data_IF_603748366866
#
_entry.id   IF_603748366866
#
_cell.length_a   1.000
_cell.length_b   1.000
_cell.length_c   1.000
_cell.angle_alpha   90.00
_cell.angle_beta   90.00
_cell.angle_gamma   90.00
#
_symmetry.space_group_name_H-M   'P 1'
#
loop_
_entity.id
_entity.type
_entity.pdbx_description
1 polymer ?
#
# COMPACT_ATOMS: atom_id res chain seq x y z
N UNK A 1 -35.31 63.58 -12.89
CA UNK A 1 -34.14 63.41 -11.85
C UNK A 1 -34.04 61.75 -11.75
N UNK A 2 -33.84 60.73 -12.86
CA UNK A 2 -33.98 59.53 -12.61
C UNK A 2 -33.54 58.52 -13.53
N UNK A 3 -32.55 59.25 -14.43
CA UNK A 3 -31.53 58.74 -15.53
C UNK A 3 -29.86 58.40 -14.68
N UNK A 4 -29.67 59.65 -13.79
CA UNK A 4 -28.39 59.26 -13.60
C UNK A 4 -28.25 57.93 -12.52
N UNK A 5 -29.15 56.96 -11.74
CA UNK A 5 -28.78 56.38 -11.04
C UNK A 5 -28.73 54.71 -12.20
N UNK A 6 -29.30 54.55 -13.02
CA UNK A 6 -29.27 53.28 -14.19
C UNK A 6 -27.53 53.26 -14.82
N UNK A 7 -27.46 54.01 -14.72
CA UNK A 7 -25.87 53.80 -15.51
C UNK A 7 -24.91 53.41 -14.67
N UNK A 8 -25.26 54.03 -13.20
CA UNK A 8 -24.22 53.45 -11.99
C UNK A 8 -24.32 51.90 -11.74
N UNK A 9 -25.53 51.90 -11.60
CA UNK A 9 -25.75 50.24 -11.51
C UNK A 9 -25.51 49.33 -12.63
N UNK A 10 -25.60 49.86 -14.02
CA UNK A 10 -24.84 48.94 -14.97
C UNK A 10 -23.67 48.90 -14.92
N UNK A 11 -23.23 49.64 -14.30
CA UNK A 11 -21.61 49.63 -14.41
C UNK A 11 -20.73 48.82 -13.41
N UNK A 12 -21.41 47.99 -12.12
CA UNK A 12 -20.90 47.72 -11.02
C UNK A 12 -21.76 46.21 -11.25
N UNK A 13 -22.52 46.04 -12.45
CA UNK A 13 -23.05 44.55 -12.66
C UNK A 13 -22.02 44.43 -13.77
N UNK A 14 -21.40 44.81 -14.67
CA UNK A 14 -20.31 44.83 -15.76
C UNK A 14 -18.72 44.13 -15.21
N UNK A 15 -18.61 44.88 -13.53
CA UNK A 15 -17.41 44.23 -13.20
C UNK A 15 -17.44 42.83 -12.45
N UNK A 16 -18.48 42.72 -11.91
CA UNK A 16 -18.85 41.47 -11.18
C UNK A 16 -18.60 39.96 -11.66
N UNK A 17 -19.32 40.14 -13.26
CA UNK A 17 -18.93 39.38 -13.98
C UNK A 17 -17.92 38.79 -14.60
N UNK A 18 -16.93 40.18 -14.88
CA UNK A 18 -15.59 39.89 -15.41
C UNK A 18 -14.99 39.18 -14.79
N UNK A 19 -14.73 39.04 -13.03
CA UNK A 19 -13.75 38.34 -11.87
C UNK A 19 -14.18 36.38 -11.80
N UNK A 20 -14.85 36.41 -12.50
CA UNK A 20 -15.51 34.65 -12.43
C UNK A 20 -14.45 33.83 -13.77
N UNK A 21 -14.21 34.67 -14.65
CA UNK A 21 -12.82 34.10 -15.82
C UNK A 21 -11.99 33.78 -15.39
N UNK A 22 -11.59 34.03 -13.99
CA UNK A 22 -9.97 33.85 -13.64
C UNK A 22 -9.91 32.78 -12.97
N UNK A 23 -11.20 32.45 -12.46
CA UNK A 23 -10.68 30.96 -11.73
C UNK A 23 -9.99 30.20 -12.80
N UNK A 24 -9.25 29.71 -12.95
CA UNK A 24 -8.41 28.14 -13.42
C UNK A 24 -9.00 27.44 -12.73
N UNK A 25 -9.74 26.26 -12.44
CA UNK A 25 -10.56 25.30 -12.19
C UNK A 25 -9.08 24.29 -12.56
N UNK A 26 -8.13 24.10 -11.53
CA UNK A 26 -7.23 23.22 -11.52
C UNK A 26 -8.13 22.19 -11.17
N UNK A 27 -8.19 21.31 -12.36
CA UNK A 27 -8.75 20.05 -12.28
C UNK A 27 -7.93 18.99 -11.67
N UNK A 28 -8.59 18.75 -10.46
CA UNK A 28 -7.47 18.14 -9.54
C UNK A 28 -8.18 16.64 -9.97
N UNK A 29 -6.61 16.72 -11.10
CA UNK A 29 -6.78 14.96 -11.53
C UNK A 29 -6.43 14.39 -10.33
N UNK A 30 -6.75 13.08 -10.16
CA UNK A 30 -6.48 12.63 -8.92
C UNK A 30 -4.63 12.30 -8.90
N UNK A 31 -4.01 12.67 -7.46
CA UNK A 31 -2.98 12.97 -7.46
C UNK A 31 -2.41 11.75 -7.68
N UNK A 32 -1.68 10.95 -8.36
CA UNK A 32 -1.29 9.72 -8.12
C UNK A 32 -0.01 9.07 -6.33
N UNK A 33 -0.81 8.20 -6.60
CA UNK A 33 -0.31 7.66 -5.04
C UNK A 33 0.81 8.21 -4.32
N UNK A 34 1.80 8.18 -5.81
CA UNK A 34 3.19 8.91 -5.52
C UNK A 34 3.60 10.38 -5.45
N UNK A 35 2.83 11.04 -5.85
CA UNK A 35 2.70 12.46 -5.29
C UNK A 35 2.29 12.78 -4.06
N UNK A 36 0.98 11.85 -3.32
CA UNK A 36 0.72 11.97 -2.52
C UNK A 36 1.63 11.24 -1.53
N UNK A 37 2.32 9.99 -1.70
CA UNK A 37 3.64 9.64 -0.62
C UNK A 37 4.72 10.79 -0.65
N UNK A 38 4.82 11.17 -2.04
CA UNK A 38 6.04 12.60 -2.26
C UNK A 38 5.55 14.02 -1.17
N UNK A 39 4.21 14.44 -1.32
CA UNK A 39 4.13 15.37 -0.25
C UNK A 39 3.79 15.08 1.15
N UNK A 40 3.63 13.93 1.68
CA UNK A 40 3.63 13.58 2.75
C UNK A 40 4.69 13.11 3.41
N UNK A 41 6.08 13.04 2.79
CA UNK A 41 7.27 12.32 3.21
C UNK A 41 7.44 10.91 3.62
N UNK A 42 6.23 10.36 3.43
CA UNK A 42 6.09 8.98 3.86
C UNK A 42 5.86 8.23 3.04
N UNK A 43 6.05 6.96 3.20
CA UNK A 43 5.12 5.76 2.65
C UNK A 43 5.10 4.92 3.38
N UNK A 44 3.39 4.32 3.24
CA UNK A 44 2.65 3.64 4.48
C UNK A 44 2.95 2.04 4.01
N UNK A 45 3.80 1.21 4.28
CA UNK A 45 3.98 0.05 4.40
C UNK A 45 3.43 -0.89 5.34
N UNK A 46 2.76 -1.58 4.75
CA UNK A 46 2.36 -3.29 5.13
C UNK A 46 2.97 -4.54 5.11
N UNK A 47 3.32 -4.79 6.45
CA UNK A 47 4.07 -6.03 6.61
C UNK A 47 3.31 -6.98 7.95
N UNK A 48 3.82 -8.07 8.60
CA UNK A 48 3.34 -8.84 9.27
C UNK A 48 4.62 -8.05 11.01
N UNK A 49 5.77 -8.48 10.74
CA UNK A 49 6.14 -8.04 11.98
C UNK A 49 6.21 -9.53 12.79
N UNK A 50 5.82 -10.73 12.52
CA UNK A 50 5.72 -11.78 12.99
C UNK A 50 6.55 -13.04 12.17
N UNK A 51 7.22 -13.19 11.32
CA UNK A 51 7.36 -14.17 9.19
C UNK A 51 8.73 -13.63 9.97
N UNK A 52 9.65 -14.28 10.06
CA UNK A 52 11.40 -14.60 9.93
C UNK A 52 11.58 -15.11 8.92
N UNK A 53 12.52 -15.09 8.20
CA UNK A 53 13.35 -13.69 8.39
C UNK A 53 12.69 -12.33 7.61
N UNK A 54 11.77 -12.49 7.32
CA UNK A 54 11.09 -11.35 6.37
C UNK A 54 10.94 -9.80 7.29
N UNK A 55 9.83 -10.25 7.89
CA UNK A 55 9.69 -9.28 8.98
C UNK A 55 8.87 -9.55 10.21
N UNK A 56 10.53 -9.38 11.40
CA UNK A 56 10.23 -9.61 12.66
C UNK A 56 10.69 -9.02 13.66
N UNK A 57 9.92 -9.44 14.74
CA UNK A 57 11.02 -8.60 16.37
C UNK A 57 12.08 -8.90 16.06
N UNK A 58 13.03 -8.13 16.48
CA UNK A 58 14.34 -8.75 16.88
C UNK A 58 14.48 -8.63 18.55
N UNK A 59 15.51 -9.48 18.96
CA UNK A 59 15.36 -9.52 20.36
C UNK A 59 15.72 -7.79 21.29
N UNK A 60 16.06 -7.14 20.49
CA UNK A 60 15.43 -5.62 21.22
C UNK A 60 14.68 -5.07 20.68
N UNK A 61 13.23 -6.00 19.91
CA UNK A 61 11.96 -5.97 20.20
C UNK A 61 11.59 -4.80 18.97
N UNK A 62 12.63 -4.48 18.34
CA UNK A 62 12.88 -3.73 17.21
C UNK A 62 12.38 -4.75 15.93
N UNK A 63 11.40 -3.93 15.20
CA UNK A 63 10.91 -4.05 13.92
C UNK A 63 12.16 -4.67 12.89
N UNK A 64 12.52 -5.72 12.23
CA UNK A 64 13.83 -6.47 11.46
C UNK A 64 13.47 -7.02 10.39
N UNK A 65 14.23 -7.53 9.50
CA UNK A 65 14.07 -8.15 8.92
C UNK A 65 14.42 -8.20 7.03
N UNK A 66 14.30 -8.65 6.25
CA UNK A 66 14.61 -8.57 4.72
C UNK A 66 13.82 -7.67 4.28
N UNK A 67 12.60 -7.84 4.38
CA UNK A 67 11.50 -6.84 4.12
C UNK A 67 11.30 -5.34 4.43
N UNK A 68 11.75 -5.35 5.92
CA UNK A 68 11.69 -3.72 6.64
C UNK A 68 13.14 -3.22 6.61
N UNK A 69 14.35 -3.66 5.43
CA UNK A 69 15.13 -2.90 5.47
C UNK A 69 14.91 -2.76 3.71
N UNK A 70 14.15 -4.17 2.72
CA UNK A 70 13.75 -3.02 1.87
C UNK A 70 13.08 -2.43 1.57
N UNK A 71 12.14 -2.29 2.36
CA UNK A 71 10.95 -1.17 2.26
C UNK A 71 11.81 0.38 2.78
N UNK A 72 12.58 0.14 4.03
CA UNK A 72 13.49 1.34 4.13
C UNK A 72 14.51 1.99 3.06
N UNK A 73 15.18 1.14 2.06
CA UNK A 73 15.87 1.34 0.73
C UNK A 73 14.76 1.74 -0.11
N UNK A 74 13.61 1.24 -0.33
CA UNK A 74 12.72 1.63 -1.35
C UNK A 74 12.09 3.39 -0.81
N UNK A 75 11.79 3.68 -0.01
CA UNK A 75 11.34 4.72 0.75
C UNK A 75 12.19 5.70 0.62
N UNK A 76 13.49 5.42 1.24
CA UNK A 76 15.05 6.55 0.67
C UNK A 76 15.36 6.53 -0.68
N UNK A 77 15.11 5.61 -1.88
CA UNK A 77 15.04 6.07 -3.03
C UNK A 77 13.97 6.84 -3.53
N UNK A 78 12.66 6.68 -2.80
CA UNK A 78 11.60 7.67 -3.22
C UNK A 78 11.92 9.16 -3.01
N UNK A 79 13.00 9.33 -1.60
CA UNK A 79 13.37 10.69 -0.94
C UNK A 79 12.24 10.99 -0.10
N UNK A 80 11.23 9.94 0.56
CA UNK A 80 10.62 9.80 1.69
C UNK A 80 10.89 8.46 2.83
N UNK A 81 10.25 8.44 4.19
CA UNK A 81 10.29 7.71 5.12
C UNK A 81 9.95 6.65 5.27
N UNK A 82 9.91 5.84 5.38
CA UNK A 82 9.35 4.33 5.57
C UNK A 82 8.60 4.25 7.25
N UNK A 83 7.07 4.70 6.94
CA UNK A 83 6.21 3.68 8.07
C UNK A 83 5.76 2.74 7.79
N UNK A 84 6.25 1.88 8.75
CA UNK A 84 5.84 0.44 8.74
C UNK A 84 4.68 -0.19 9.76
N UNK A 85 3.59 -0.25 8.89
CA UNK A 85 2.52 -0.59 9.80
C UNK A 85 2.15 -2.06 10.09
N UNK A 86 2.80 -2.88 11.05
CA UNK A 86 2.73 -4.37 11.19
C UNK A 86 0.78 -4.28 11.38
N UNK A 87 0.66 -5.25 10.43
CA UNK A 87 -0.51 -6.06 10.20
C UNK A 87 -0.49 -7.25 10.13
N UNK A 88 -1.76 -7.72 10.55
CA UNK A 88 -1.82 -9.30 10.32
C UNK A 88 -2.28 -9.50 9.26
N UNK A 89 -1.99 -10.66 8.54
CA UNK A 89 -2.31 -10.93 7.04
C UNK A 89 -4.11 -11.07 6.60
N UNK A 90 -4.47 -11.49 7.63
CA UNK A 90 -6.52 -11.13 7.67
C UNK A 90 -6.70 -10.04 7.13
N UNK A 91 -6.13 -9.13 7.52
CA UNK A 91 -6.31 -7.44 7.49
C UNK A 91 -5.47 -6.53 6.60
N UNK A 92 -4.61 -7.58 6.04
CA UNK A 92 -3.42 -6.66 5.28
C UNK A 92 -4.15 -5.96 3.98
N UNK A 93 -4.93 -6.62 3.19
CA UNK A 93 -5.37 -5.91 1.71
C UNK A 93 -6.62 -5.69 2.33
N UNK A 94 -7.63 -5.68 3.46
CA UNK A 94 -8.67 -4.91 3.41
C UNK A 94 -7.65 -3.42 4.14
N UNK A 95 -6.42 -3.20 4.65
CA UNK A 95 -5.86 -1.99 4.93
C UNK A 95 -5.25 -1.11 3.55
N UNK A 96 -4.87 -1.94 2.66
CA UNK A 96 -4.74 -1.49 1.00
C UNK A 96 -6.05 -1.27 0.66
N UNK A 97 -6.67 -1.56 0.32
CA UNK A 97 -8.24 -1.07 -0.04
C UNK A 97 -8.79 -0.09 0.81
N UNK A 98 -8.57 -0.14 1.67
CA UNK A 98 -8.62 1.49 2.63
C UNK A 98 -7.98 2.70 2.37
N UNK A 99 -6.79 2.33 2.36
CA UNK A 99 -5.71 3.66 2.14
C UNK A 99 -5.41 3.84 3.02
N UNK A 100 -4.90 2.77 3.75
CA UNK A 100 -4.94 2.69 5.31
C UNK A 100 -2.86 2.46 5.35
N UNK A 101 -2.90 1.93 4.29
CA UNK A 101 -1.08 1.50 3.73
C UNK A 101 -1.34 1.79 2.24
N UNK A 102 0.06 1.96 1.61
CA UNK A 102 0.31 2.28 0.41
C UNK A 102 0.44 1.10 -0.13
N UNK A 103 1.29 -0.02 -0.06
CA UNK A 103 2.40 -0.85 -0.33
C UNK A 103 1.80 -1.64 0.96
N UNK A 104 1.73 -3.36 0.16
CA UNK A 104 1.89 -4.67 1.15
C UNK A 104 3.47 -5.12 0.45
N UNK A 105 4.77 -4.81 1.31
CA UNK A 105 5.62 -5.41 1.44
C UNK A 105 5.47 -7.34 2.68
N UNK A 106 5.26 -7.78 1.82
CA UNK A 106 4.78 -9.21 2.78
C UNK A 106 5.04 -10.53 2.09
N UNK A 107 5.84 -11.26 1.16
CA UNK A 107 6.08 -12.29 0.38
C UNK A 107 4.30 -12.62 -0.04
N UNK A 108 3.65 -11.54 -0.28
CA UNK A 108 2.66 -11.81 -1.29
C UNK A 108 2.92 -12.81 -2.73
N UNK A 109 2.51 -13.47 -2.41
CA UNK A 109 2.30 -14.67 -3.78
C UNK A 109 1.67 -14.19 -4.76
N UNK A 110 1.77 -14.21 -6.31
CA UNK A 110 1.49 -13.10 -6.82
C UNK A 110 0.53 -14.44 -8.25
N UNK A 111 -1.00 -14.24 -7.87
CA UNK A 111 -1.67 -14.85 -8.61
C UNK A 111 -2.96 -14.35 -9.74
N UNK A 112 -3.28 -14.60 -10.27
CA UNK A 112 -4.03 -14.10 -11.70
C UNK A 112 -5.61 -13.38 -10.97
N UNK A 113 -5.53 -13.45 -9.81
CA UNK A 113 -6.93 -13.38 -9.18
C UNK A 113 -6.50 -12.24 -8.61
N UNK A 114 -5.24 -12.48 -7.78
CA UNK A 114 -4.65 -10.83 -7.09
C UNK A 114 -4.33 -9.79 -8.04
N UNK A 115 -4.23 -10.14 -9.27
CA UNK A 115 -3.95 -9.23 -10.44
C UNK A 115 -4.87 -8.67 -11.12
N UNK A 116 -6.25 -9.51 -11.09
CA UNK A 116 -7.42 -8.48 -11.35
C UNK A 116 -7.89 -7.60 -10.30
N UNK A 117 -7.19 -7.30 -9.04
CA UNK A 117 -7.13 -6.25 -8.31
C UNK A 117 -5.85 -5.66 -8.33
N UNK A 118 -4.98 -5.85 -8.08
CA UNK A 118 -3.45 -5.40 -7.04
C UNK A 118 -2.80 -5.23 -8.66
N UNK A 119 -1.81 -4.16 -8.33
CA UNK A 119 -0.61 -4.11 -9.34
C UNK A 119 0.54 -4.78 -8.22
N UNK A 120 1.29 -5.43 -9.07
CA UNK A 120 2.62 -6.19 -8.31
C UNK A 120 3.37 -5.28 -8.80
N UNK A 121 4.38 -5.39 -8.30
CA UNK A 121 6.48 -5.28 -8.31
C UNK A 121 6.69 -6.25 -9.36
N UNK A 122 7.92 -5.83 -10.31
CA UNK A 122 8.75 -6.99 -10.39
C UNK A 122 9.31 -8.49 -8.91
N UNK A 123 9.40 -9.75 -9.09
CA UNK A 123 9.08 -10.10 -7.80
C UNK A 123 10.23 -10.06 -7.71
N UNK A 124 10.42 -9.66 -6.34
CA UNK A 124 11.67 -9.76 -5.54
C UNK A 124 11.88 -11.08 -4.73
N UNK A 125 11.49 -12.29 -4.46
CA UNK A 125 11.86 -13.46 -4.20
C UNK A 125 11.22 -14.52 -5.04
N UNK A 126 11.59 -15.69 -4.76
CA UNK A 126 10.84 -17.12 -5.30
C UNK A 126 10.88 -17.98 -4.10
N UNK A 127 9.72 -18.37 -3.69
CA UNK A 127 9.66 -18.83 -2.77
C UNK A 127 8.66 -20.46 -3.01
N UNK A 128 8.81 -21.92 -2.49
CA UNK A 128 7.85 -22.94 -2.43
C UNK A 128 6.88 -23.15 -1.13
N UNK A 129 5.94 -23.55 -1.47
CA UNK A 129 5.07 -24.16 -0.17
C UNK A 129 5.72 -25.63 -0.04
N UNK A 130 6.46 -26.07 1.05
CA UNK A 130 6.90 -27.29 1.93
C UNK A 130 6.33 -27.86 2.99
N UNK A 131 5.92 -29.08 3.16
CA UNK A 131 5.55 -29.71 4.16
C UNK A 131 6.65 -29.92 4.77
N UNK A 132 6.11 -29.74 6.44
CA UNK A 132 7.37 -29.68 7.78
C UNK A 132 6.79 -30.67 8.55
N UNK A 133 7.41 -32.01 8.64
CA UNK A 133 6.91 -33.02 9.25
C UNK A 133 7.70 -32.92 11.06
N UNK A 134 6.93 -33.55 11.67
CA UNK A 134 7.84 -33.83 13.25
C UNK A 134 9.05 -34.79 12.91
N UNK A 135 9.97 -34.50 13.34
CA UNK A 135 11.65 -35.68 13.50
C UNK A 135 11.20 -36.74 13.76
N UNK A 136 11.58 -37.84 13.48
CA UNK A 136 11.58 -39.09 13.20
C UNK A 136 10.08 -39.58 11.72
N UNK A 137 9.76 -38.61 11.52
CA UNK A 137 8.45 -38.65 10.18
C UNK A 137 9.54 -38.33 8.72
N UNK A 138 10.48 -38.27 8.87
CA UNK A 138 11.30 -37.93 7.47
C UNK A 138 10.87 -38.64 6.25
N UNK A 139 10.49 -38.27 5.13
CA UNK A 139 10.09 -38.98 4.12
C UNK A 139 9.14 -39.99 4.50
N UNK A 140 7.78 -39.38 4.97
CA UNK A 140 6.60 -39.77 4.92
C UNK A 140 5.93 -38.87 4.12
N UNK A 141 6.45 -37.83 4.04
CA UNK A 141 5.21 -36.56 3.43
C UNK A 141 6.00 -36.05 2.09
N UNK A 142 6.16 -36.78 0.86
CA UNK A 142 6.55 -36.31 -0.43
C UNK A 142 6.01 -35.90 -1.52
N UNK A 143 4.50 -36.19 -1.59
CA UNK A 143 4.06 -35.27 -2.38
C UNK A 143 2.61 -34.84 -1.78
N UNK A 144 1.90 -33.78 -2.44
CA UNK A 144 0.83 -33.07 -1.86
C UNK A 144 -0.65 -34.18 -1.33
N UNK A 145 -0.61 -35.62 -2.17
CA UNK A 145 -1.40 -36.65 -2.17
C UNK A 145 -1.26 -37.53 -0.80
N UNK A 146 0.07 -37.18 -0.63
CA UNK A 146 0.22 -38.05 0.93
C UNK A 146 -0.46 -36.98 2.66
N UNK A 147 -0.86 -35.78 1.68
CA UNK A 147 -1.52 -34.84 3.28
C UNK A 147 -2.79 -35.74 3.12
N UNK A 148 -3.25 -36.46 2.25
CA UNK A 148 -5.13 -36.97 2.40
C UNK A 148 -5.38 -37.63 3.70
N UNK A 149 -6.22 -37.48 4.72
CA UNK A 149 -6.53 -37.60 5.39
C UNK A 149 -5.57 -37.40 7.05
N UNK A 150 -4.62 -36.29 6.76
CA UNK A 150 -3.81 -36.01 7.68
C UNK A 150 -4.48 -34.41 8.44
N UNK A 151 -4.39 -34.31 9.70
CA UNK A 151 -4.39 -32.99 10.08
C UNK A 151 -3.33 -32.43 9.35
N UNK A 152 -3.90 -31.12 8.77
CA UNK A 152 -2.70 -30.34 8.36
C UNK A 152 -2.55 -28.92 8.95
N UNK A 153 -1.67 -28.61 9.40
CA UNK A 153 -1.97 -26.87 9.76
C UNK A 153 -0.85 -25.89 8.71
N UNK A 154 -1.53 -24.78 8.73
CA UNK A 154 -0.98 -23.67 7.89
C UNK A 154 -0.97 -22.34 8.59
N UNK A 155 0.38 -21.51 8.19
CA UNK A 155 0.41 -20.53 8.92
C UNK A 155 0.56 -18.79 7.94
#
# INVERSE_FOLDING_TARGET
MKLAHLGRQALMGVMAVALVAGMSVKSFADEGLLNKVKERGTLLVGLEGTYPPFSFQGDDGKLTGFEVEFAQQLAKHLGVEASLKPTKWDGMLASLDSKRIDVVINQVTISDERKKKYDFSTPYTISGIQALVKKGNEGTIKTAADLKGKKVGVG
#
